data_IF_359364181079
#
_entry.id   IF_359364181079
#
_cell.length_a   1.000
_cell.length_b   1.000
_cell.length_c   1.000
_cell.angle_alpha   90.00
_cell.angle_beta   90.00
_cell.angle_gamma   90.00
#
_symmetry.space_group_name_H-M   'P 1'
#
loop_
_entity.id
_entity.type
_entity.pdbx_description
1 polymer ?
#
# COMPACT_ATOMS: atom_id res chain seq x y z
N UNK A 1 13.76 -1.04 16.53
CA UNK A 1 13.04 0.11 16.57
C UNK A 1 12.16 -1.07 15.65
N UNK A 2 10.12 -0.74 15.75
CA UNK A 2 9.51 -1.17 15.24
C UNK A 2 9.04 -1.39 13.71
N UNK A 3 9.53 -2.55 13.01
CA UNK A 3 9.13 -2.36 11.56
C UNK A 3 7.64 -2.76 11.16
N UNK A 4 7.48 -2.72 10.36
CA UNK A 4 6.45 -3.23 9.42
C UNK A 4 6.59 -3.79 7.95
N UNK A 5 6.29 -5.20 7.98
CA UNK A 5 5.99 -5.92 6.82
C UNK A 5 4.76 -5.70 5.63
N UNK A 6 4.84 -5.03 4.49
CA UNK A 6 4.10 -5.10 3.22
C UNK A 6 4.69 -6.38 2.66
N UNK A 7 3.27 -6.80 2.25
CA UNK A 7 3.04 -8.43 1.32
C UNK A 7 2.15 -8.71 0.31
N UNK A 8 2.49 -8.78 -0.87
CA UNK A 8 1.32 -8.54 -1.62
C UNK A 8 1.39 -9.57 -2.78
N UNK A 9 0.70 -9.86 -2.92
CA UNK A 9 -0.10 -11.10 -3.75
C UNK A 9 -1.60 -10.47 -4.93
N UNK A 10 -1.12 -11.77 -5.77
CA UNK A 10 -1.96 -10.89 -7.13
C UNK A 10 -2.94 -12.84 -6.81
N UNK A 11 -4.32 -12.18 -6.30
CA UNK A 11 -5.94 -13.08 -5.98
C UNK A 11 -6.90 -12.83 -6.61
N UNK A 12 -7.74 -14.49 -6.88
CA UNK A 12 -8.84 -14.15 -8.37
C UNK A 12 -9.90 -14.40 -7.17
N UNK A 13 -10.56 -13.20 -7.69
CA UNK A 13 -11.76 -12.50 -6.96
C UNK A 13 -11.80 -12.18 -5.41
N UNK A 14 -12.78 -12.08 -4.60
CA UNK A 14 -12.96 -11.10 -3.51
C UNK A 14 -12.75 -12.46 -2.36
N UNK A 15 -12.01 -12.63 -1.60
CA UNK A 15 -11.57 -13.57 -0.66
C UNK A 15 -11.97 -13.19 0.62
N UNK A 16 -12.48 -13.60 1.44
CA UNK A 16 -12.63 -13.40 3.21
C UNK A 16 -11.75 -14.16 3.92
N UNK A 17 -10.97 -13.30 4.58
CA UNK A 17 -10.55 -13.20 5.92
C UNK A 17 -9.48 -14.34 6.76
N UNK A 18 -9.05 -15.08 5.59
CA UNK A 18 -7.71 -16.12 6.23
C UNK A 18 -6.64 -16.38 5.18
N UNK A 19 -5.35 -15.72 6.60
CA UNK A 19 -3.95 -15.68 5.49
C UNK A 19 -3.69 -16.92 4.47
N UNK A 20 -4.46 -18.25 4.97
CA UNK A 20 -4.26 -19.66 4.30
C UNK A 20 -4.58 -19.22 2.86
N UNK A 21 -3.94 -19.19 1.74
CA UNK A 21 -4.74 -19.32 0.53
C UNK A 21 -4.26 -18.14 -0.15
N UNK A 22 -3.70 -17.02 0.52
CA UNK A 22 -3.50 -15.38 -0.23
C UNK A 22 -3.26 -15.26 -1.78
N UNK A 23 -3.43 -16.29 -3.09
CA UNK A 23 -2.73 -16.24 -4.09
C UNK A 23 -1.12 -16.37 -4.57
N UNK A 24 -0.32 -15.85 -5.78
CA UNK A 24 0.59 -15.98 -5.70
C UNK A 24 1.16 -15.01 -4.95
N UNK A 25 2.64 -14.86 -4.27
CA UNK A 25 3.21 -13.36 -3.67
C UNK A 25 3.89 -13.21 -4.97
N UNK A 26 3.72 -11.91 -5.26
CA UNK A 26 4.08 -11.01 -6.08
C UNK A 26 5.28 -9.57 -5.11
N UNK A 27 5.47 -9.59 -4.06
CA UNK A 27 6.74 -8.99 -3.27
C UNK A 27 6.29 -8.64 -2.37
N UNK A 28 7.41 -8.04 -1.27
CA UNK A 28 7.35 -7.87 0.09
C UNK A 28 8.52 -6.58 0.10
N UNK A 29 8.01 -6.00 1.09
CA UNK A 29 8.62 -4.53 1.78
C UNK A 29 8.92 -4.96 2.90
N UNK A 30 9.92 -4.18 3.31
CA UNK A 30 10.36 -3.83 5.03
C UNK A 30 10.25 -2.41 4.92
N UNK A 31 8.98 -2.18 5.98
CA UNK A 31 8.72 -0.82 5.93
C UNK A 31 9.45 -0.17 7.31
N UNK A 32 10.59 0.41 7.63
CA UNK A 32 11.03 1.22 8.65
C UNK A 32 10.12 2.11 9.61
N UNK A 33 10.50 2.24 10.80
CA UNK A 33 9.68 3.23 11.77
C UNK A 33 8.08 2.60 11.82
N UNK A 34 7.46 3.92 12.13
CA UNK A 34 5.86 3.85 12.56
C UNK A 34 5.02 4.75 11.98
N UNK A 35 3.52 4.82 11.75
CA UNK A 35 2.61 5.62 11.13
C UNK A 35 2.56 5.24 9.54
N UNK A 36 3.17 4.77 9.04
CA UNK A 36 2.88 4.17 7.46
C UNK A 36 0.85 3.84 7.30
N UNK A 37 0.45 3.40 8.26
CA UNK A 37 -1.09 3.67 8.16
C UNK A 37 -1.87 5.48 8.22
N UNK A 38 -0.96 6.17 8.46
CA UNK A 38 -1.08 7.63 8.25
C UNK A 38 -1.13 8.18 6.83
N UNK A 39 -0.79 7.66 5.65
CA UNK A 39 -0.55 7.96 4.48
C UNK A 39 -1.04 8.54 3.62
N UNK A 40 -2.82 8.11 4.01
CA UNK A 40 -3.86 8.75 3.50
C UNK A 40 -4.26 9.79 2.81
N UNK A 41 -3.68 11.00 3.74
CA UNK A 41 -3.88 12.63 3.31
C UNK A 41 -2.52 12.96 2.33
N UNK A 42 -1.88 12.63 2.41
CA UNK A 42 -0.50 12.88 1.66
C UNK A 42 -1.02 12.26 0.09
N UNK A 43 -1.16 10.81 0.14
CA UNK A 43 -1.53 10.27 -0.94
C UNK A 43 -3.28 10.78 -1.18
N UNK A 44 -3.99 11.93 -0.65
CA UNK A 44 -4.83 12.42 -1.28
C UNK A 44 -4.04 13.90 -1.74
N UNK A 45 -2.94 14.38 -1.02
CA UNK A 45 -2.98 16.01 -2.20
C UNK A 45 -1.76 15.98 -2.40
N UNK A 46 -1.32 14.46 -3.22
CA UNK A 46 -0.40 14.29 -4.08
C UNK A 46 -1.71 13.88 -5.66
N UNK A 47 -2.90 13.82 -5.17
CA UNK A 47 -4.07 13.55 -6.13
C UNK A 47 -3.44 11.88 -6.42
N UNK A 48 -3.21 10.96 -5.59
CA UNK A 48 -3.39 9.50 -5.73
C UNK A 48 -4.32 8.77 -5.13
N UNK A 49 -5.98 9.12 -5.72
CA UNK A 49 -6.37 9.23 -5.45
C UNK A 49 -7.50 7.63 -4.84
N UNK A 50 -7.29 6.96 -5.78
CA UNK A 50 -7.31 5.42 -5.85
C UNK A 50 -6.60 4.86 -4.89
N UNK A 51 -5.33 5.01 -5.07
CA UNK A 51 -4.23 4.53 -3.66
C UNK A 51 -4.88 5.21 -2.80
N UNK A 52 -5.31 5.99 -2.25
CA UNK A 52 -5.61 6.83 -0.96
C UNK A 52 -7.14 6.12 -0.84
N UNK A 53 -8.09 5.37 -1.34
CA UNK A 53 -8.77 4.97 -0.99
C UNK A 53 -8.77 3.46 -0.72
N UNK A 54 -7.79 2.58 -1.10
CA UNK A 54 -7.13 1.38 -1.00
C UNK A 54 -6.78 1.93 0.60
N UNK A 55 -5.63 2.51 0.69
CA UNK A 55 -5.11 2.53 1.61
C UNK A 55 -6.08 2.95 3.25
N UNK A 56 -7.06 3.94 2.91
CA UNK A 56 -7.88 4.16 3.98
C UNK A 56 -9.14 3.36 4.42
N UNK A 57 -9.26 2.23 3.09
CA UNK A 57 -9.46 0.83 3.88
C UNK A 57 -10.07 0.65 5.37
N UNK A 58 -11.47 1.10 5.48
CA UNK A 58 -11.69 0.59 7.41
C UNK A 58 -11.50 -0.79 7.87
N UNK A 59 -11.07 -1.44 8.57
CA UNK A 59 -10.97 -2.90 9.26
C UNK A 59 -12.03 -2.52 9.93
N UNK A 60 -13.24 -3.46 9.74
CA UNK A 60 -14.16 -4.01 10.58
C UNK A 60 -13.92 -5.73 11.42
N UNK A 61 -12.61 -4.62 12.26
CA UNK A 61 -12.58 -5.63 13.43
C UNK A 61 -13.15 -5.64 14.94
N UNK A 62 -14.07 -6.34 15.43
CA UNK A 62 -14.76 -6.09 16.13
C UNK A 62 -14.05 -5.96 17.48
N UNK A 63 -12.71 -5.93 17.72
CA UNK A 63 -11.94 -5.69 18.56
C UNK A 63 -11.08 -4.07 18.77
N UNK A 64 -11.13 -3.24 19.38
CA UNK A 64 -10.49 -1.99 18.92
C UNK A 64 -8.90 -1.87 19.48
N UNK A 65 -8.49 -3.26 19.50
CA UNK A 65 -6.73 -3.50 19.45
C UNK A 65 -6.63 -3.23 18.23
N UNK A 66 -5.57 -2.26 17.89
CA UNK A 66 -4.52 -2.25 17.15
C UNK A 66 -4.31 -3.36 16.13
N UNK A 67 -5.20 -3.86 15.18
CA UNK A 67 -5.53 -5.07 14.60
C UNK A 67 -4.19 -5.38 13.69
N UNK A 68 -2.95 -5.62 13.99
CA UNK A 68 -2.87 -6.20 13.26
C UNK A 68 -2.56 -7.75 12.79
N UNK A 69 -2.66 -8.32 11.68
CA UNK A 69 -2.33 -7.33 10.33
C UNK A 69 -3.48 -7.16 9.75
N UNK A 70 -3.15 -5.89 8.85
CA UNK A 70 -3.69 -4.55 7.96
C UNK A 70 -3.72 -5.25 6.59
N UNK A 71 -5.10 -5.61 6.35
CA UNK A 71 -5.34 -6.27 5.08
C UNK A 71 -6.05 -5.08 4.12
N UNK A 72 -5.88 -4.93 2.88
CA UNK A 72 -6.53 -4.45 1.69
C UNK A 72 -6.38 -4.90 0.48
N UNK A 73 -7.21 -4.37 -0.39
CA UNK A 73 -7.55 -5.42 -1.41
C UNK A 73 -7.88 -4.62 -2.50
N UNK A 74 -7.43 -4.44 -3.55
CA UNK A 74 -8.11 -3.52 -4.52
C UNK A 74 -8.29 -4.75 -6.01
N UNK A 75 -9.58 -4.55 -6.22
CA UNK A 75 -10.29 -5.59 -7.61
C UNK A 75 -9.49 -4.99 -8.64
N UNK A 76 -9.70 -5.61 -9.92
CA UNK A 76 -8.99 -5.33 -10.83
C UNK A 76 -9.42 -4.12 -11.77
N UNK A 77 -10.31 -3.39 -11.37
CA UNK A 77 -10.49 -2.19 -11.89
C UNK A 77 -10.09 -1.16 -10.86
N UNK A 78 -9.76 -1.37 -9.29
CA UNK A 78 -9.15 0.11 -8.65
C UNK A 78 -7.57 -0.28 -8.59
N UNK A 79 -7.11 -1.81 -8.73
CA UNK A 79 -5.49 -2.05 -9.04
C UNK A 79 -5.26 -1.34 -10.44
N UNK A 80 -6.21 -1.38 -11.88
CA UNK A 80 -6.12 -0.78 -12.67
C UNK A 80 -5.85 0.96 -12.80
N UNK A 81 -7.07 1.32 -12.08
CA UNK A 81 -6.70 3.09 -11.87
C UNK A 81 -5.66 3.26 -10.82
N UNK A 82 -5.35 2.46 -10.05
CA UNK A 82 -3.96 3.08 -9.21
C UNK A 82 -2.72 2.66 -9.64
N UNK A 83 -2.66 1.83 -10.73
CA UNK A 83 -1.17 1.39 -11.71
C UNK A 83 -1.16 2.50 -12.73
N UNK A 84 -2.63 3.35 -13.14
CA UNK A 84 -2.64 4.61 -13.69
C UNK A 84 -2.04 6.03 -13.25
N UNK A 85 -2.58 6.17 -11.86
CA UNK A 85 -2.44 6.72 -11.45
C UNK A 85 -0.85 7.21 -11.17
N UNK A 86 0.15 5.89 -10.28
CA UNK A 86 1.56 6.00 -10.23
C UNK A 86 2.28 5.89 -11.34
N UNK A 87 1.56 5.27 -12.57
CA UNK A 87 2.39 6.00 -14.21
C UNK A 87 2.81 7.58 -14.30
N UNK A 88 1.38 8.30 -13.62
CA UNK A 88 1.36 9.94 -14.20
C UNK A 88 1.70 10.25 -13.09
N UNK A 89 2.19 10.01 -12.08
CA UNK A 89 2.90 10.55 -10.07
C UNK A 89 4.08 10.65 -10.86
N UNK A 90 4.44 12.20 -11.07
CA UNK A 90 5.89 12.57 -10.51
C UNK A 90 6.60 12.82 -9.15
N UNK A 91 7.45 11.49 -8.54
CA UNK A 91 7.79 11.53 -7.62
C UNK A 91 8.48 11.79 -6.68
N UNK A 92 9.38 12.79 -7.45
CA UNK A 92 10.15 13.95 -7.01
C UNK A 92 9.04 14.97 -6.22
N UNK A 93 7.97 15.02 -6.42
CA UNK A 93 7.07 15.90 -5.35
C UNK A 93 6.90 15.31 -4.45
N UNK A 94 7.33 14.04 -3.69
CA UNK A 94 7.55 13.75 -2.25
C UNK A 94 8.12 14.23 -1.31
N UNK A 95 9.08 14.85 -1.92
CA UNK A 95 10.37 15.28 -1.52
C UNK A 95 10.14 17.12 -1.10
N UNK A 96 9.75 17.24 -2.22
CA UNK A 96 8.52 18.81 -2.06
C UNK A 96 7.64 19.12 -1.49
N UNK A 97 7.29 17.92 -0.27
CA UNK A 97 6.05 17.88 0.65
C UNK A 97 6.29 17.14 1.82
N UNK A 98 7.29 16.82 2.25
CA UNK A 98 7.46 15.90 3.18
C UNK A 98 7.35 16.34 4.31
N UNK A 99 6.74 17.28 4.58
CA UNK A 99 5.59 17.74 5.72
C UNK A 99 4.31 17.21 5.59
N UNK A 100 4.26 16.82 4.49
CA UNK A 100 2.64 15.51 4.87
C UNK A 100 2.96 13.99 5.30
N UNK A 101 4.11 13.70 5.01
CA UNK A 101 4.64 12.63 5.54
C UNK A 101 4.91 12.44 7.26
N UNK A 102 4.66 11.13 7.91
CA UNK A 102 4.94 11.07 9.22
C UNK A 102 6.60 11.20 9.68
N UNK A 103 6.87 12.03 10.54
CA UNK A 103 8.44 12.32 10.90
C UNK A 103 8.20 13.54 9.92
N UNK A 104 8.01 13.84 8.99
CA UNK A 104 8.04 15.38 8.23
C UNK A 104 9.42 15.33 8.10
N UNK A 105 10.69 14.56 7.47
CA UNK A 105 12.05 14.76 7.18
C UNK A 105 12.24 14.06 5.91
N UNK A 106 13.60 14.01 5.64
CA UNK A 106 13.99 13.26 4.17
C UNK A 106 13.84 11.84 4.10
N UNK A 107 14.11 11.47 5.23
CA UNK A 107 14.74 9.82 5.33
C UNK A 107 13.04 9.37 4.72
N UNK A 108 12.07 10.21 5.74
CA UNK A 108 10.54 9.51 5.49
C UNK A 108 10.00 9.41 4.04
N UNK A 109 10.54 10.60 3.39
CA UNK A 109 10.52 11.02 2.17
C UNK A 109 11.41 10.19 0.55
N UNK A 110 12.41 9.64 1.46
CA UNK A 110 13.27 8.68 0.70
C UNK A 110 12.02 7.09 0.70
N UNK A 111 11.97 6.83 1.83
CA UNK A 111 11.25 5.58 2.12
C UNK A 111 9.92 5.41 1.26
N UNK A 112 9.29 6.55 1.25
CA UNK A 112 7.68 6.54 0.66
C UNK A 112 8.24 6.95 -0.99
N UNK A 113 8.92 7.95 -1.36
CA UNK A 113 9.43 7.74 -3.13
C UNK A 113 9.77 5.97 -3.10
N UNK A 114 10.61 5.60 -2.41
CA UNK A 114 10.75 4.13 -2.64
C UNK A 114 9.59 3.24 -2.87
N UNK A 115 8.67 3.54 -2.06
CA UNK A 115 7.67 2.34 -2.18
C UNK A 115 6.85 2.98 -3.42
N UNK A 116 6.95 4.23 -4.06
CA UNK A 116 5.99 4.73 -4.75
C UNK A 116 6.39 4.65 -6.42
N UNK A 117 7.65 4.34 -6.47
CA UNK A 117 8.71 4.25 -7.74
C UNK A 117 8.99 2.76 -8.01
N UNK A 118 9.63 2.41 -6.75
CA UNK A 118 9.88 0.39 -6.77
C UNK A 118 8.45 -0.23 -6.78
N UNK A 119 8.03 -0.11 -5.78
CA UNK A 119 7.36 -1.26 -5.27
C UNK A 119 5.60 -1.59 -5.69
N UNK A 120 5.28 -0.36 -5.62
CA UNK A 120 3.38 -0.36 -5.81
C UNK A 120 3.60 -0.60 -7.28
N UNK A 121 4.53 0.12 -8.24
CA UNK A 121 4.13 -0.03 -9.64
C UNK A 121 4.57 -1.63 -10.15
N UNK A 122 5.45 -1.83 -9.40
CA UNK A 122 5.86 -3.67 -10.05
C UNK A 122 4.68 -4.52 -9.66
N UNK A 123 3.52 -4.44 -8.42
CA UNK A 123 2.92 -4.92 -7.88
C UNK A 123 1.58 -4.88 -8.66
N UNK A 124 1.62 -3.40 -8.95
CA UNK A 124 0.34 -3.19 -9.44
C UNK A 124 0.21 -3.50 -11.17
N UNK A 125 1.37 -3.62 -11.92
CA UNK A 125 1.82 -4.03 -13.32
C UNK A 125 1.50 -5.62 -13.12
N UNK A 126 2.22 -6.52 -12.69
CA UNK A 126 1.96 -7.95 -11.68
C UNK A 126 -0.15 -8.13 -11.97
N UNK A 127 -0.59 -7.45 -10.63
CA UNK A 127 -1.84 -7.67 -11.03
C UNK A 127 -2.71 -7.56 -12.34
N UNK A 128 -2.17 -6.82 -12.76
CA UNK A 128 -2.92 -5.84 -14.67
C UNK A 128 -2.54 -6.97 -15.20
N UNK A 129 -1.30 -7.80 -15.60
CA UNK A 129 -0.68 -8.51 -16.24
C UNK A 129 -1.73 -10.06 -15.95
N UNK A 130 -1.64 -10.03 -15.03
CA UNK A 130 -2.74 -11.66 -14.38
C UNK A 130 -4.08 -11.12 -14.59
N UNK A 131 -4.66 -9.99 -15.04
CA UNK A 131 -5.58 -9.67 -15.13
C UNK A 131 -6.72 -9.91 -13.79
N UNK A 132 -6.17 -9.86 -12.56
CA UNK A 132 -6.44 -10.11 -11.22
C UNK A 132 -6.36 -8.99 -10.41
N UNK A 133 -6.71 -9.39 -8.93
CA UNK A 133 -7.11 -8.19 -7.99
C UNK A 133 -5.50 -8.04 -7.35
N UNK A 134 -4.92 -6.82 -6.40
CA UNK A 134 -3.71 -6.84 -5.39
C UNK A 134 -4.42 -7.01 -4.23
N UNK A 135 -3.91 -8.17 -3.51
CA UNK A 135 -4.32 -7.80 -2.11
C UNK A 135 -3.05 -7.20 -1.55
N UNK A 136 -2.51 -6.41 -0.68
CA UNK A 136 -1.47 -6.32 0.05
C UNK A 136 -2.12 -6.67 1.49
N UNK A 137 -1.15 -6.71 2.60
CA UNK A 137 -1.15 -7.42 3.52
C UNK A 137 -0.07 -6.60 4.24
N UNK A 138 -0.05 -5.99 5.54
CA UNK A 138 0.67 -4.60 6.31
C UNK A 138 0.50 -5.35 7.98
N UNK A 139 1.81 -6.07 8.17
CA UNK A 139 2.15 -7.08 9.04
C UNK A 139 2.84 -6.01 10.40
N UNK A 140 2.64 -6.20 11.21
CA UNK A 140 3.72 -5.09 12.47
C UNK A 140 4.29 -6.21 13.28
N UNK A 141 4.35 -7.61 13.38
CA UNK A 141 5.03 -8.94 14.03
C UNK A 141 5.16 -9.62 13.06
N UNK A 142 6.58 -9.76 12.95
CA UNK A 142 7.32 -10.93 12.69
C UNK A 142 7.87 -11.59 13.81
#
# INVERSE_FOLDING_TARGET
MAEQYLTAYVVDGAFPQAAAGLGEPVGEATLPGRHWHELTPAFRAWGLTALAELWSTPWNSPDDADPWPFPMYADPAHASRIDAELTAFDVERVHDSHELLPGGDDDAAEEVEWLLDEKFPTWFAAARTAGLGLYLLRDGAR
#
